data_IF_107415955471
#
_entry.id   IF_107415955471
#
_cell.length_a   1.000
_cell.length_b   1.000
_cell.length_c   1.000
_cell.angle_alpha   90.00
_cell.angle_beta   90.00
_cell.angle_gamma   90.00
#
_symmetry.space_group_name_H-M   'P 1'
#
loop_
_entity.id
_entity.type
_entity.pdbx_description
1 polymer ?
#
# COMPACT_ATOMS: atom_id res chain seq x y z
N UNK A 1 -1.36 -16.04 19.81
CA UNK A 1 -2.68 -15.64 19.97
C UNK A 1 -2.81 -13.96 19.70
N UNK A 2 -2.28 -13.58 18.90
CA UNK A 2 -2.27 -12.08 18.10
C UNK A 2 -2.63 -12.27 16.46
N UNK A 3 -1.95 -13.46 15.97
CA UNK A 3 -3.04 -13.28 14.85
C UNK A 3 -4.63 -13.80 14.68
N UNK A 4 -5.29 -14.04 15.28
CA UNK A 4 -7.22 -14.07 15.17
C UNK A 4 -7.14 -12.24 15.24
N UNK A 5 -6.59 -11.65 15.97
CA UNK A 5 -6.91 -10.48 16.50
C UNK A 5 -7.15 -9.49 14.84
N UNK A 6 -4.94 -9.83 14.92
CA UNK A 6 -4.83 -9.10 13.83
C UNK A 6 -5.68 -9.22 12.53
N UNK A 7 -6.27 -10.30 12.43
CA UNK A 7 -7.00 -10.51 10.83
C UNK A 7 -8.15 -10.35 11.12
N UNK A 8 -8.82 -9.88 12.64
CA UNK A 8 -10.32 -9.41 13.07
C UNK A 8 -9.72 -7.77 12.45
N UNK A 9 -8.85 -7.20 13.04
CA UNK A 9 -8.20 -6.00 12.53
C UNK A 9 -8.66 -5.46 11.10
N UNK A 10 -7.72 -6.30 10.47
CA UNK A 10 -7.65 -6.09 8.32
C UNK A 10 -9.09 -6.15 8.47
N UNK A 11 -10.37 -6.95 8.52
CA UNK A 11 -11.67 -6.76 8.07
C UNK A 11 -12.05 -5.98 8.90
N UNK A 12 -11.55 -5.31 9.70
CA UNK A 12 -12.24 -4.22 10.25
C UNK A 12 -12.13 -3.01 9.27
N UNK A 13 -11.12 -3.16 8.38
CA UNK A 13 -10.52 -1.85 7.32
C UNK A 13 -11.10 -2.20 6.37
N UNK A 14 -11.57 -2.83 5.69
CA UNK A 14 -11.50 -3.65 4.59
C UNK A 14 -12.50 -4.80 4.86
N UNK A 15 -14.08 -5.18 5.29
CA UNK A 15 -14.43 -6.51 5.53
C UNK A 15 -14.57 -6.93 4.00
N UNK A 16 -13.99 -6.74 3.07
CA UNK A 16 -14.03 -7.79 1.73
C UNK A 16 -12.61 -8.38 1.93
N UNK A 17 -11.71 -7.97 3.05
CA UNK A 17 -10.12 -8.58 2.77
C UNK A 17 -10.39 -10.01 3.17
N UNK A 18 -9.74 -11.21 2.50
CA UNK A 18 -9.39 -12.52 3.12
C UNK A 18 -8.43 -12.64 3.13
N UNK A 19 -7.42 -13.72 3.93
CA UNK A 19 -6.30 -13.77 4.04
C UNK A 19 -5.93 -15.12 4.57
N UNK A 20 -5.11 -15.72 4.33
CA UNK A 20 -4.51 -17.05 4.73
C UNK A 20 -3.04 -17.16 4.78
N UNK A 21 -2.54 -16.69 6.28
CA UNK A 21 -0.99 -16.24 7.46
C UNK A 21 -0.47 -18.16 7.13
N UNK A 22 -1.24 -18.70 6.88
CA UNK A 22 -1.02 -19.97 7.68
C UNK A 22 -0.57 -21.21 6.35
N UNK A 23 -1.36 -20.57 5.15
CA UNK A 23 -0.34 -20.68 3.82
C UNK A 23 1.00 -21.25 3.72
N UNK A 24 1.66 -21.68 3.05
CA UNK A 24 3.21 -21.83 2.79
C UNK A 24 3.54 -20.19 1.84
N UNK A 25 2.73 -20.11 1.27
CA UNK A 25 2.91 -18.62 1.10
C UNK A 25 1.72 -17.51 1.81
N UNK A 26 2.03 -17.21 2.84
CA UNK A 26 0.99 -16.44 3.49
C UNK A 26 0.53 -15.17 2.67
N UNK A 27 -0.71 -14.99 2.88
CA UNK A 27 -1.20 -13.56 1.31
C UNK A 27 -2.56 -12.99 2.36
N UNK A 28 -2.97 -11.62 2.26
CA UNK A 28 -3.65 -10.94 2.42
C UNK A 28 -4.43 -10.39 1.33
N UNK A 29 -6.00 -10.54 0.56
CA UNK A 29 -6.00 -10.04 -0.54
C UNK A 29 -7.33 -9.51 -0.30
N UNK A 30 -7.77 -8.25 -1.07
CA UNK A 30 -8.68 -7.68 -1.42
C UNK A 30 -9.87 -7.70 -2.71
N UNK A 31 -10.59 -7.52 -2.89
CA UNK A 31 -11.00 -7.17 -4.53
C UNK A 31 -10.62 -5.67 -4.91
N UNK A 32 -10.17 -5.95 -6.22
CA UNK A 32 -9.39 -4.33 -6.30
C UNK A 32 -10.33 -3.43 -6.23
N UNK A 33 -11.76 -3.28 -6.87
CA UNK A 33 -12.92 -2.30 -7.14
C UNK A 33 -13.38 -1.84 -5.29
N UNK A 34 -13.30 -2.66 -4.46
CA UNK A 34 -13.82 -2.38 -3.26
C UNK A 34 -12.26 -1.45 -2.14
N UNK A 35 -10.64 -2.25 -2.50
CA UNK A 35 -9.58 -1.59 -2.11
C UNK A 35 -9.01 -0.82 -2.16
N UNK A 36 -8.80 -0.36 -3.41
CA UNK A 36 -8.26 0.88 -4.16
C UNK A 36 -8.61 1.79 -3.84
N UNK A 37 -7.95 3.01 -3.00
CA UNK A 37 -8.42 4.52 -2.72
C UNK A 37 -8.88 5.34 -3.56
N UNK A 38 -8.65 5.16 -4.88
CA UNK A 38 -9.09 5.51 -6.25
C UNK A 38 -8.85 5.20 -7.56
N UNK A 39 -9.81 5.20 -8.48
CA UNK A 39 -9.74 4.49 -9.18
C UNK A 39 -10.46 5.98 -10.48
N UNK A 40 -9.81 5.82 -11.49
CA UNK A 40 -9.99 6.71 -13.20
C UNK A 40 -9.97 5.94 -14.14
N UNK A 41 -10.65 6.05 -14.93
CA UNK A 41 -11.14 5.77 -16.08
C UNK A 41 -10.87 6.53 -17.35
N UNK A 42 -9.92 6.38 -17.97
CA UNK A 42 -9.73 6.83 -19.18
C UNK A 42 -9.83 6.24 -21.17
N UNK A 43 -9.61 6.97 -21.56
CA UNK A 43 -9.26 6.17 -23.37
C UNK A 43 -8.03 6.31 -23.39
N UNK A 44 -7.26 5.32 -24.22
CA UNK A 44 -5.81 5.51 -24.71
C UNK A 44 -5.76 6.29 -25.26
N UNK A 45 -6.18 7.20 -25.93
CA UNK A 45 -5.78 8.79 -26.46
C UNK A 45 -5.78 9.75 -25.74
N UNK A 46 -6.98 9.77 -24.21
CA UNK A 46 -6.57 10.45 -23.49
C UNK A 46 -5.39 10.97 -22.57
N UNK A 47 -5.01 12.27 -22.47
CA UNK A 47 -3.91 12.45 -21.85
C UNK A 47 -3.91 12.05 -20.99
N UNK A 48 -2.75 11.47 -19.69
CA UNK A 48 -2.69 11.14 -18.79
C UNK A 48 -3.48 12.15 -17.92
N UNK A 49 -4.17 11.62 -16.49
CA UNK A 49 -4.68 12.07 -15.93
C UNK A 49 -3.69 13.08 -14.79
N UNK A 50 -4.29 14.54 -14.91
CA UNK A 50 -3.06 15.24 -14.12
C UNK A 50 -3.43 14.99 -12.98
N UNK A 51 -1.51 14.29 -12.83
CA UNK A 51 -1.33 14.71 -11.34
C UNK A 51 -1.44 15.56 -10.67
N UNK A 52 -2.13 15.30 -9.55
CA UNK A 52 -1.81 16.73 -8.55
C UNK A 52 -0.74 16.35 -7.99
N UNK A 53 0.48 17.60 -8.21
CA UNK A 53 1.56 17.70 -7.77
C UNK A 53 1.40 17.53 -6.16
N UNK A 54 1.38 16.60 -5.18
CA UNK A 54 1.07 16.60 -3.87
C UNK A 54 1.80 18.02 -3.53
N UNK A 55 0.61 18.28 -2.46
CA UNK A 55 1.53 19.65 -2.06
C UNK A 55 2.72 19.59 -0.98
N UNK A 56 3.72 20.44 -1.04
CA UNK A 56 4.72 19.98 -0.15
C UNK A 56 4.31 20.13 1.03
N UNK A 57 4.43 19.24 2.17
CA UNK A 57 3.96 19.83 3.38
C UNK A 57 3.02 19.22 3.72
N UNK A 58 3.06 17.67 4.29
CA UNK A 58 2.11 16.93 5.32
C UNK A 58 1.04 16.41 4.24
N UNK A 59 0.95 15.53 4.92
CA UNK A 59 -0.41 14.50 4.58
C UNK A 59 -1.08 14.32 4.12
N UNK A 60 -1.34 14.19 2.44
CA UNK A 60 -1.89 14.39 1.33
C UNK A 60 -0.77 12.86 0.73
N UNK A 61 -1.20 11.82 0.94
CA UNK A 61 -0.49 10.94 0.17
C UNK A 61 -1.85 10.06 -0.49
N UNK A 62 -1.05 10.74 -2.05
CA UNK A 62 -2.08 10.35 -3.56
C UNK A 62 -2.53 11.30 -4.06
N UNK A 63 -3.48 11.32 -4.87
CA UNK A 63 -3.53 12.60 -5.80
C UNK A 63 -4.60 12.08 -7.47
N UNK A 64 -4.81 10.88 -7.47
CA UNK A 64 -5.99 10.67 -8.12
C UNK A 64 -7.05 11.12 -7.85
N UNK A 65 -7.60 11.64 -8.80
CA UNK A 65 -9.07 12.00 -9.13
C UNK A 65 -10.02 11.06 -9.07
N UNK A 66 -11.09 10.32 -8.55
CA UNK A 66 -11.91 9.41 -8.85
C UNK A 66 -13.21 9.69 -10.40
N UNK A 67 -12.69 8.77 -11.16
CA UNK A 67 -13.73 8.38 -12.16
C UNK A 67 -13.54 7.36 -12.57
N UNK A 68 -14.45 6.02 -11.96
CA UNK A 68 -14.84 5.14 -11.76
C UNK A 68 -16.00 4.60 -13.09
N UNK A 69 -16.37 5.70 -14.34
CA UNK A 69 -16.84 5.45 -15.28
C UNK A 69 -18.90 4.93 -14.59
N UNK A 70 -18.73 4.82 -13.23
CA UNK A 70 -20.16 5.10 -12.12
C UNK A 70 -20.96 5.73 -12.02
N UNK A 71 -20.11 7.48 -11.76
CA UNK A 71 -20.35 8.49 -11.06
C UNK A 71 -20.66 8.51 -9.62
N UNK A 72 -19.69 7.57 -8.66
CA UNK A 72 -19.64 7.29 -7.76
C UNK A 72 -18.32 7.96 -6.70
N UNK A 73 -18.88 8.35 -6.06
CA UNK A 73 -17.92 8.46 -4.99
C UNK A 73 -16.91 7.47 -4.57
N UNK A 74 -15.73 7.62 -4.11
CA UNK A 74 -14.34 6.86 -4.14
C UNK A 74 -15.30 5.74 -2.97
N UNK A 75 -15.50 6.94 -1.77
CA UNK A 75 -16.47 5.60 -0.62
C UNK A 75 -17.59 5.18 -0.82
N UNK A 76 -18.49 5.45 -1.77
CA UNK A 76 -19.10 5.08 -2.70
C UNK A 76 -19.20 3.77 -3.13
N UNK A 77 -18.19 3.96 -4.19
CA UNK A 77 -17.54 3.08 -4.73
C UNK A 77 -16.88 1.54 -4.00
N UNK A 78 -16.01 1.83 -3.32
CA UNK A 78 -15.42 0.72 -2.18
C UNK A 78 -16.75 0.17 -1.70
N UNK A 79 -17.83 0.82 -0.67
CA UNK A 79 -19.03 -0.04 -0.36
C UNK A 79 -19.75 -0.64 -0.95
N UNK A 80 -20.01 -0.05 -2.81
CA UNK A 80 -21.18 -0.56 -3.73
C UNK A 80 -19.64 -2.11 -4.13
N UNK A 81 -19.01 -2.10 -3.97
CA UNK A 81 -17.68 -3.39 -4.49
C UNK A 81 -17.97 -4.49 -2.88
N UNK A 82 -18.03 -3.83 -2.13
CA UNK A 82 -18.00 -4.97 -1.02
C UNK A 82 -18.96 -5.74 -0.73
N UNK A 83 -19.97 -5.92 -2.22
CA UNK A 83 -21.08 -7.05 -2.02
C UNK A 83 -20.66 -7.89 -2.99
N UNK A 84 -20.47 -9.61 -2.83
CA UNK A 84 -20.01 -10.03 -4.59
C UNK A 84 -20.58 -9.96 -5.94
N UNK A 85 -22.16 -9.80 -5.45
CA UNK A 85 -22.88 -10.23 -6.59
C UNK A 85 -22.35 -8.70 -7.39
N UNK A 86 -22.33 -7.36 -6.94
CA UNK A 86 -21.82 -6.15 -7.68
C UNK A 86 -20.28 -6.38 -8.47
N UNK A 87 -19.43 -7.19 -7.51
CA UNK A 87 -18.39 -7.78 -8.50
C UNK A 87 -18.39 -8.46 -9.41
N UNK A 88 -19.42 -9.73 -9.90
CA UNK A 88 -19.37 -9.98 -10.65
C UNK A 88 -20.35 -9.21 -11.85
N UNK A 89 -21.22 -8.64 -11.61
CA UNK A 89 -21.71 -7.53 -12.53
C UNK A 89 -20.93 -7.17 -12.90
N UNK A 90 -19.55 -6.44 -12.71
CA UNK A 90 -18.90 -5.52 -13.45
C UNK A 90 -18.28 -6.28 -14.05
N UNK A 91 -17.28 -5.75 -15.21
CA UNK A 91 -16.83 -6.17 -16.31
C UNK A 91 -15.53 -4.96 -17.11
N UNK A 92 -14.67 -4.90 -16.76
CA UNK A 92 -13.61 -4.53 -17.28
C UNK A 92 -13.70 -4.36 -18.78
N UNK A 93 -13.80 -3.26 -19.25
CA UNK A 93 -14.19 -2.87 -21.05
C UNK A 93 -12.84 -2.72 -21.60
N UNK A 94 -12.66 -3.65 -22.94
CA UNK A 94 -11.42 -3.78 -23.65
C UNK A 94 -11.20 -2.19 -24.53
N UNK A 95 -9.53 -1.98 -24.46
CA UNK A 95 -9.70 -0.45 -24.85
C UNK A 95 -9.92 0.61 -23.93
N UNK A 96 -10.60 0.13 -22.76
CA UNK A 96 -10.11 1.55 -21.40
C UNK A 96 -9.14 1.58 -20.68
N UNK A 97 -8.01 2.06 -20.25
CA UNK A 97 -7.07 2.41 -19.27
C UNK A 97 -8.26 2.83 -17.67
N UNK A 98 -7.63 1.55 -17.55
CA UNK A 98 -8.05 1.94 -15.98
C UNK A 98 -6.94 2.05 -14.88
N UNK A 99 -6.71 3.30 -14.21
CA UNK A 99 -5.50 3.79 -13.15
C UNK A 99 -6.44 3.56 -11.91
N UNK A 100 -5.55 3.21 -11.17
CA UNK A 100 -5.41 2.88 -9.40
C UNK A 100 -4.50 3.64 -8.96
N UNK A 101 -5.69 4.07 -7.61
CA UNK A 101 -4.55 4.53 -6.48
C UNK A 101 -4.57 3.53 -5.57
N UNK A 102 -3.27 2.94 -4.37
CA UNK A 102 -3.40 2.26 -3.20
C UNK A 102 -2.33 3.15 -2.64
N UNK A 103 -3.40 3.93 -1.53
CA UNK A 103 -2.88 4.99 -0.81
C UNK A 103 -4.23 4.21 0.54
N UNK A 104 -3.28 4.68 2.04
CA UNK A 104 -3.97 4.98 3.36
C UNK A 104 -3.07 4.65 4.22
N UNK A 105 -3.27 4.95 5.51
CA UNK A 105 -2.68 4.76 7.13
C UNK A 105 -2.67 3.61 7.46
N UNK A 106 -2.60 2.58 6.61
CA UNK A 106 -2.36 0.82 7.19
C UNK A 106 -1.05 0.10 7.10
N UNK A 107 -0.41 1.51 6.39
CA UNK A 107 1.24 1.21 6.11
C UNK A 107 1.87 2.39 5.95
N UNK A 108 3.05 2.62 7.07
CA UNK A 108 3.90 3.36 7.43
C UNK A 108 6.00 2.79 6.60
N UNK A 109 5.77 2.93 5.27
CA UNK A 109 6.74 3.00 5.07
C UNK A 109 8.43 3.74 5.38
N UNK A 110 7.96 4.40 6.10
CA UNK A 110 8.82 5.40 7.07
C UNK A 110 9.35 4.31 8.15
N UNK A 111 8.66 3.74 8.53
CA UNK A 111 9.12 3.16 10.15
C UNK A 111 9.11 1.39 9.78
N UNK A 112 8.58 1.36 8.66
CA UNK A 112 8.29 -0.49 8.23
C UNK A 112 7.34 -0.56 9.19
N UNK A 113 5.93 0.17 9.23
CA UNK A 113 4.95 -0.56 10.25
C UNK A 113 3.71 -1.00 9.14
N UNK A 114 2.71 -2.16 9.68
CA UNK A 114 1.96 -2.31 9.35
C UNK A 114 0.75 -1.16 10.43
N UNK A 115 0.03 -0.57 10.01
CA UNK A 115 -0.60 0.09 11.35
C UNK A 115 -2.71 -0.09 10.88
N UNK A 116 -3.13 -1.13 11.69
CA UNK A 116 -4.39 -1.25 11.78
C UNK A 116 -4.99 -0.96 13.16
N UNK A 117 -6.26 -0.63 13.20
CA UNK A 117 -7.11 -0.22 14.06
C UNK A 117 -6.93 -1.16 15.64
N UNK A 118 -6.26 -0.50 16.56
CA UNK A 118 -5.63 -1.43 17.58
C UNK A 118 -4.34 -2.20 17.81
N UNK A 119 -3.90 -1.99 16.69
CA UNK A 119 -2.04 -2.94 16.00
C UNK A 119 -1.15 -2.01 15.39
N UNK A 120 0.06 -1.88 15.68
CA UNK A 120 0.89 -1.22 15.49
C UNK A 120 1.89 -2.61 15.16
N UNK A 121 2.22 -3.19 13.79
CA UNK A 121 3.23 -4.12 13.84
C UNK A 121 4.42 -3.74 13.11
N UNK A 122 5.45 -3.85 13.47
CA UNK A 122 6.82 -3.38 12.95
C UNK A 122 7.02 -5.18 12.15
N UNK A 123 7.47 -4.38 11.07
CA UNK A 123 7.27 -5.47 9.66
C UNK A 123 8.91 -5.87 9.98
N UNK A 124 9.82 -5.21 9.97
CA UNK A 124 11.01 -5.74 10.16
C UNK A 124 11.28 -6.28 11.52
N UNK A 125 10.73 -6.63 12.35
CA UNK A 125 10.92 -7.52 13.29
C UNK A 125 10.61 -9.12 13.12
N UNK A 126 9.53 -9.16 11.78
CA UNK A 126 9.32 -10.54 11.32
C UNK A 126 10.23 -10.87 9.72
N UNK A 127 10.45 -9.69 8.93
CA UNK A 127 10.99 -9.44 7.87
C UNK A 127 12.05 -11.05 7.80
N UNK A 128 12.15 -11.60 6.81
CA UNK A 128 13.53 -12.96 6.33
C UNK A 128 14.27 -12.34 5.40
N UNK A 129 14.01 -11.21 4.61
CA UNK A 129 15.03 -10.79 3.77
C UNK A 129 13.94 -10.58 2.80
N UNK A 130 12.83 -11.26 2.47
CA UNK A 130 11.86 -11.24 1.07
C UNK A 130 11.40 -9.99 1.15
N UNK A 131 10.89 -9.79 -0.29
CA UNK A 131 10.46 -7.90 -0.56
C UNK A 131 9.45 -8.06 -0.43
N UNK A 132 8.31 -6.75 0.01
CA UNK A 132 7.04 -7.06 0.36
C UNK A 132 6.54 -6.50 -0.96
N UNK A 133 5.62 -6.95 -1.39
CA UNK A 133 4.96 -7.18 -2.93
C UNK A 133 2.96 -6.71 -2.52
N UNK A 134 3.19 -5.69 -3.67
CA UNK A 134 1.75 -5.50 -3.73
C UNK A 134 1.43 -6.27 -5.29
N UNK A 135 0.57 -7.20 -5.05
CA UNK A 135 -0.13 -8.08 -6.43
C UNK A 135 -1.40 -7.68 -6.63
N UNK A 136 -1.53 -6.83 -7.84
CA UNK A 136 -2.83 -7.59 -8.48
C UNK A 136 -3.14 -8.63 -9.53
N UNK A 137 -3.91 -9.88 -9.01
CA UNK A 137 -4.23 -10.68 -9.58
C UNK A 137 -5.77 -11.50 -10.00
N UNK A 138 -5.40 -12.10 -11.01
CA UNK A 138 -6.97 -12.95 -11.02
C UNK A 138 -6.61 -14.20 -10.07
N UNK A 139 -8.02 -13.85 -9.07
CA UNK A 139 -7.85 -15.10 -8.10
C UNK A 139 -8.09 -16.10 -8.45
N UNK A 140 -8.94 -16.58 -9.42
CA UNK A 140 -9.35 -18.12 -9.94
C UNK A 140 -8.25 -18.58 -10.55
N UNK A 141 -7.85 -18.00 -11.72
CA UNK A 141 -6.51 -18.35 -12.71
C UNK A 141 -5.01 -17.91 -12.04
N UNK A 142 -4.86 -17.04 -11.56
CA UNK A 142 -3.82 -16.60 -10.59
C UNK A 142 -2.91 -16.09 -11.37
N UNK A 143 -3.09 -15.53 -12.80
CA UNK A 143 -2.91 -14.77 -13.35
C UNK A 143 -2.54 -13.06 -12.91
N UNK A 144 -1.18 -12.77 -13.11
CA UNK A 144 -0.19 -11.75 -12.59
C UNK A 144 -1.15 -10.39 -13.06
N UNK A 145 -1.57 -9.21 -12.68
CA UNK A 145 -1.49 -8.18 -13.94
C UNK A 145 -0.43 -6.67 -13.45
N UNK A 146 -0.50 -7.05 -11.87
CA UNK A 146 0.93 -6.47 -11.63
C UNK A 146 1.29 -6.78 -10.49
N UNK A 147 2.53 -6.09 -10.32
CA UNK A 147 3.31 -6.00 -9.19
C UNK A 147 4.20 -4.96 -8.36
N UNK A 148 3.57 -4.79 -7.03
CA UNK A 148 4.68 -3.92 -6.80
C UNK A 148 5.55 -3.83 -6.20
N UNK A 149 6.72 -3.70 -5.92
CA UNK A 149 7.58 -4.90 -5.18
C UNK A 149 9.20 -3.77 -4.28
N UNK A 150 8.83 -3.57 -3.18
CA UNK A 150 9.83 -2.89 -2.27
C UNK A 150 10.89 -3.81 -1.57
N UNK A 151 12.13 -3.30 -1.84
CA UNK A 151 13.35 -3.60 -1.21
C UNK A 151 13.58 -3.09 -0.37
N UNK A 152 13.82 -3.73 0.77
CA UNK A 152 14.79 -3.07 1.97
C UNK A 152 16.09 -2.83 1.69
N UNK A 153 16.65 -1.97 1.35
CA UNK A 153 18.66 -1.21 0.74
C UNK A 153 18.92 -1.28 2.27
N UNK A 154 20.19 -1.50 2.74
CA UNK A 154 20.85 -1.04 3.30
C UNK A 154 21.43 0.40 3.06
N UNK A 155 20.95 1.37 3.98
CA UNK A 155 21.34 2.63 4.00
C UNK A 155 22.68 3.11 3.80
N UNK A 156 23.53 3.56 2.96
CA UNK A 156 25.57 3.57 2.71
C UNK A 156 25.09 4.88 4.13
N UNK A 157 25.62 4.26 5.23
CA UNK A 157 25.86 5.45 6.37
C UNK A 157 26.80 6.67 5.94
N UNK A 158 26.30 7.70 5.78
CA UNK A 158 27.01 8.76 5.72
C UNK A 158 28.17 8.91 6.54
N UNK A 159 29.48 8.66 6.43
CA UNK A 159 30.56 8.34 6.93
C UNK A 159 31.16 10.20 7.30
N UNK A 160 30.62 9.91 8.84
CA UNK A 160 30.99 11.14 9.58
C UNK A 160 32.66 10.64 9.97
N UNK A 161 33.19 11.11 8.60
CA UNK A 161 34.82 11.00 8.75
C UNK A 161 35.29 11.55 10.36
N UNK A 162 36.83 10.53 10.82
CA UNK A 162 36.71 11.31 12.15
C UNK A 162 37.72 12.06 12.54
N UNK A 163 38.46 12.45 13.73
CA UNK A 163 39.22 13.25 14.27
C UNK A 163 39.44 14.52 14.04
N UNK A 164 39.70 15.35 14.90
CA UNK A 164 40.94 15.23 15.97
C UNK A 164 40.54 15.91 17.42
N UNK A 165 41.47 14.45 17.85
CA UNK A 165 41.40 14.91 19.98
C UNK A 165 42.56 16.24 20.07
N UNK A 166 42.34 17.32 20.83
CA UNK A 166 43.42 18.03 21.20
C UNK A 166 43.03 18.07 22.65
N UNK A 167 43.89 16.97 23.04
CA UNK A 167 44.18 17.03 24.31
C UNK A 167 45.32 18.40 24.87
N UNK A 168 44.49 19.15 25.52
CA UNK A 168 45.02 20.49 26.75
C UNK A 168 44.68 19.91 28.14
N UNK A 169 45.98 19.30 28.60
CA UNK A 169 46.17 19.04 30.12
C UNK A 169 47.04 20.86 29.55
N UNK A 170 47.52 21.78 30.04
CA UNK A 170 48.38 22.96 30.61
C UNK A 170 48.57 22.92 32.16
N UNK A 171 49.85 21.66 32.46
CA UNK A 171 50.32 21.83 34.68
C UNK A 171 51.69 22.68 33.62
N UNK A 172 51.95 23.84 34.12
CA UNK A 172 53.03 24.45 34.50
C UNK A 172 53.09 25.49 35.55
N UNK A 173 53.86 25.03 36.73
CA UNK A 173 54.38 25.84 37.54
C UNK A 173 53.99 26.83 38.25
#
# INVERSE_FOLDING_TARGET
MAFPLLFSAARWIDPSLDADVYADEPWIFGPALASMSAISTSSPSSPPCPEKKGGGGGEEVGGLVEDNGMGLTAKARRKHFLTERRRKEWVFEPGKVYEMEFSGPWLDLAEFRVVLPGFRVDILKYWDGQPLRFLLRNRASGEVYLVVEFDLVEGEEEGSDGRSTSSGEEDID
#
